data_IF_377791322823
#
_entry.id   IF_377791322823
#
_cell.length_a   1.000
_cell.length_b   1.000
_cell.length_c   1.000
_cell.angle_alpha   90.00
_cell.angle_beta   90.00
_cell.angle_gamma   90.00
#
_symmetry.space_group_name_H-M   'P 1'
#
loop_
_entity.id
_entity.type
_entity.pdbx_description
1 polymer ?
#
# COMPACT_ATOMS: atom_id res chain seq x y z
N UNK A 1 12.01 2.94 -23.09
CA UNK A 1 11.28 4.11 -22.44
C UNK A 1 10.23 3.73 -21.49
N UNK A 2 10.91 3.39 -20.31
CA UNK A 2 10.30 3.14 -18.96
C UNK A 2 8.76 3.79 -18.91
N UNK A 3 7.57 3.29 -19.25
CA UNK A 3 6.12 4.06 -18.86
C UNK A 3 6.34 3.89 -17.01
N UNK A 4 6.55 4.67 -16.41
CA UNK A 4 6.71 5.13 -15.27
C UNK A 4 5.20 5.43 -14.75
N UNK A 5 4.45 4.33 -14.05
CA UNK A 5 3.12 4.51 -13.53
C UNK A 5 3.37 5.01 -12.25
N UNK A 6 2.11 5.70 -12.06
CA UNK A 6 1.90 6.36 -10.60
C UNK A 6 0.96 5.01 -9.84
N UNK A 7 1.80 4.98 -8.72
CA UNK A 7 0.72 4.11 -8.15
C UNK A 7 -1.14 4.19 -8.53
N UNK A 8 -1.45 3.32 -8.59
CA UNK A 8 -2.87 3.67 -8.89
C UNK A 8 -3.59 4.03 -7.64
N UNK A 9 -4.24 4.88 -7.45
CA UNK A 9 -5.53 5.42 -6.17
C UNK A 9 -5.98 4.02 -5.68
N UNK A 10 -6.17 4.07 -4.30
CA UNK A 10 -6.73 3.33 -3.65
C UNK A 10 -8.11 3.02 -5.02
N UNK A 11 -8.54 2.48 -5.05
CA UNK A 11 -9.91 2.22 -6.47
C UNK A 11 -11.28 2.07 -5.48
N UNK A 12 -10.85 2.52 -4.06
CA UNK A 12 -12.12 2.30 -3.25
C UNK A 12 -12.07 3.48 -2.09
N UNK A 13 -13.34 3.87 -1.80
CA UNK A 13 -13.42 4.87 -0.85
C UNK A 13 -12.91 4.10 0.78
N UNK A 14 -12.95 2.88 1.08
CA UNK A 14 -12.34 2.28 1.96
C UNK A 14 -10.86 2.80 2.74
N UNK A 15 -10.22 2.38 1.57
CA UNK A 15 -8.55 2.92 1.49
C UNK A 15 -8.60 3.99 2.20
N UNK A 16 -9.09 4.93 2.03
CA UNK A 16 -8.86 6.00 2.22
C UNK A 16 -9.50 6.13 4.23
N UNK A 17 -10.26 5.11 4.29
CA UNK A 17 -10.31 5.25 6.08
C UNK A 17 -9.46 4.35 6.53
N UNK A 18 -8.80 3.78 6.07
CA UNK A 18 -7.49 3.14 7.00
C UNK A 18 -6.24 3.62 6.92
N UNK A 19 -5.94 3.63 8.24
CA UNK A 19 -4.73 4.49 8.94
C UNK A 19 -3.29 3.68 8.52
N UNK A 20 -3.76 2.01 8.35
CA UNK A 20 -2.61 1.50 7.61
C UNK A 20 -3.35 -0.08 6.84
N UNK A 21 -2.67 -0.65 6.26
CA UNK A 21 -2.81 -2.17 5.93
C UNK A 21 -1.35 -3.01 6.02
N UNK A 22 -1.89 -4.16 6.34
CA UNK A 22 -0.34 -5.10 6.68
C UNK A 22 -1.17 -6.13 4.86
N UNK A 23 0.39 -6.60 4.61
CA UNK A 23 0.66 -6.97 3.45
C UNK A 23 1.82 -8.43 3.19
N UNK A 24 1.02 -9.48 2.53
CA UNK A 24 2.35 -10.08 2.04
C UNK A 24 2.57 -9.52 0.45
N UNK A 25 3.94 -9.51 -0.05
CA UNK A 25 4.06 -8.94 -1.48
C UNK A 25 5.23 -9.95 -1.49
N UNK A 26 4.82 -10.43 -3.38
CA UNK A 26 6.17 -11.99 -3.35
C UNK A 26 6.57 -11.20 -4.99
N UNK A 27 8.02 -10.88 -5.28
CA UNK A 27 8.09 -10.50 -6.51
C UNK A 27 9.10 -11.52 -7.01
N UNK A 28 9.23 -11.89 -8.05
CA UNK A 28 9.56 -13.24 -9.10
C UNK A 28 10.24 -12.57 -10.46
N UNK A 29 10.33 -11.10 -10.29
CA UNK A 29 10.32 -10.34 -11.77
C UNK A 29 10.64 -8.95 -11.45
N UNK A 30 11.09 -8.04 -12.48
CA UNK A 30 11.74 -7.42 -12.52
C UNK A 30 9.83 -5.94 -12.67
N UNK A 31 9.55 -5.13 -11.87
CA UNK A 31 8.53 -4.43 -11.86
C UNK A 31 8.59 -3.37 -12.81
N UNK A 32 7.56 -2.38 -13.02
CA UNK A 32 7.94 -1.14 -13.99
C UNK A 32 8.10 -0.24 -13.13
N UNK A 33 9.02 1.26 -13.08
CA UNK A 33 8.37 2.39 -12.20
C UNK A 33 7.53 2.73 -11.35
N UNK A 34 7.67 2.87 -10.39
CA UNK A 34 5.99 3.44 -9.68
C UNK A 34 6.05 4.67 -9.29
N UNK A 35 5.34 5.75 -8.81
CA UNK A 35 5.30 6.51 -7.74
C UNK A 35 4.72 5.75 -7.05
N UNK A 36 5.16 6.34 -5.51
CA UNK A 36 4.16 6.05 -4.61
C UNK A 36 3.09 7.10 -3.93
N UNK A 37 1.64 7.19 -3.60
CA UNK A 37 0.71 7.77 -2.84
C UNK A 37 1.12 8.18 -1.35
N UNK A 38 1.31 6.26 -1.07
CA UNK A 38 1.24 5.88 0.43
C UNK A 38 2.78 6.27 0.78
N UNK A 39 2.86 6.03 1.93
CA UNK A 39 3.97 5.28 2.81
C UNK A 39 3.86 3.63 3.08
N UNK A 40 5.49 3.64 2.98
CA UNK A 40 5.23 1.85 3.37
C UNK A 40 7.06 1.70 4.08
N UNK A 41 6.43 0.37 5.21
CA UNK A 41 7.49 -0.07 5.34
C UNK A 41 7.59 -1.52 4.67
N UNK A 42 9.15 -1.86 3.88
CA UNK A 42 9.06 -3.48 3.23
C UNK A 42 10.13 -4.16 4.31
N UNK A 43 10.36 -5.37 4.55
CA UNK A 43 10.75 -6.25 5.45
C UNK A 43 10.67 -6.95 4.54
N UNK A 44 12.05 -7.41 3.83
CA UNK A 44 12.52 -8.44 3.04
C UNK A 44 12.53 -9.88 3.89
N UNK A 45 11.73 -10.99 4.01
CA UNK A 45 11.84 -11.82 4.61
C UNK A 45 12.70 -12.90 3.95
N UNK A 46 12.74 -12.75 2.73
CA UNK A 46 13.28 -13.69 2.10
C UNK A 46 13.82 -13.66 0.21
N UNK A 47 14.40 -13.94 -0.12
CA UNK A 47 15.21 -13.74 -1.72
C UNK A 47 16.35 -12.80 -1.33
N UNK A 48 16.55 -12.43 -2.68
CA UNK A 48 17.68 -11.83 -3.40
C UNK A 48 17.33 -11.09 -4.48
N UNK A 49 18.20 -9.64 -4.72
CA UNK A 49 17.45 -8.67 -5.84
C UNK A 49 18.21 -7.62 -5.50
N UNK A 50 17.68 -6.00 -6.77
CA UNK A 50 18.11 -5.20 -6.50
C UNK A 50 16.90 -4.65 -6.81
N UNK A 51 17.03 -3.10 -6.11
CA UNK A 51 15.66 -1.78 -6.38
C UNK A 51 16.35 -0.76 -6.68
N UNK A 52 15.83 0.49 -7.31
CA UNK A 52 15.79 1.20 -7.72
C UNK A 52 15.07 2.19 -6.94
N UNK A 53 15.51 2.79 -5.94
CA UNK A 53 14.74 3.52 -5.27
C UNK A 53 15.39 5.22 -5.39
N UNK A 54 14.43 6.45 -6.10
CA UNK A 54 15.09 7.62 -6.19
C UNK A 54 16.26 8.07 -7.35
N UNK A 55 16.07 6.59 -8.26
CA UNK A 55 17.50 6.71 -9.17
C UNK A 55 18.77 6.48 -8.43
N UNK A 56 18.45 5.83 -7.24
CA UNK A 56 19.73 4.97 -6.65
C UNK A 56 19.73 3.42 -6.63
N UNK A 57 20.47 2.95 -6.80
CA UNK A 57 20.43 0.95 -6.81
C UNK A 57 20.91 0.79 -5.39
N UNK A 58 20.47 -0.24 -5.20
CA UNK A 58 20.38 -1.03 -3.58
C UNK A 58 20.32 -2.39 -3.86
N UNK A 59 20.88 -3.21 -2.87
CA UNK A 59 20.42 -4.61 -2.88
C UNK A 59 19.61 -5.11 -1.76
N UNK A 60 18.81 -5.88 -2.42
CA UNK A 60 18.38 -6.67 -1.30
C UNK A 60 18.28 -7.47 -1.48
N UNK A 61 17.93 -8.03 0.04
CA UNK A 61 18.08 -9.26 0.52
C UNK A 61 17.95 -9.89 1.84
N UNK A 62 17.23 -10.94 1.89
CA UNK A 62 16.75 -11.05 3.44
C UNK A 62 17.53 -10.31 4.54
N UNK A 63 16.21 -9.94 5.21
CA UNK A 63 16.59 -8.79 6.40
C UNK A 63 16.88 -7.07 5.72
N UNK A 64 16.44 -7.11 4.67
CA UNK A 64 16.58 -5.47 4.28
C UNK A 64 15.61 -4.95 4.65
N UNK A 65 15.27 -3.95 5.10
CA UNK A 65 14.01 -3.15 5.35
C UNK A 65 14.16 -1.62 4.74
N UNK A 66 13.48 -1.13 4.14
CA UNK A 66 13.15 -0.06 3.19
C UNK A 66 11.91 0.66 3.34
N UNK A 67 12.42 1.88 3.54
CA UNK A 67 11.43 2.81 3.89
C UNK A 67 10.66 3.48 2.46
N UNK A 68 9.68 3.44 1.90
CA UNK A 68 9.29 4.12 1.27
C UNK A 68 8.21 5.37 1.58
N UNK A 69 8.22 6.60 1.12
CA UNK A 69 7.59 7.73 1.51
C UNK A 69 6.34 8.35 0.09
N UNK A 70 5.40 8.98 0.27
CA UNK A 70 5.23 9.27 -1.12
C UNK A 70 5.58 10.43 -1.83
N UNK A 71 5.64 10.45 -2.94
CA UNK A 71 6.20 10.88 -3.88
C UNK A 71 7.63 9.90 -4.55
N UNK A 72 7.78 8.86 -3.81
CA UNK A 72 9.36 8.00 -4.16
C UNK A 72 8.93 7.19 -5.46
N UNK A 73 9.64 7.34 -6.22
CA UNK A 73 10.23 6.42 -7.43
C UNK A 73 10.23 4.98 -6.98
N UNK A 74 10.24 3.77 -7.10
CA UNK A 74 10.89 2.63 -6.64
C UNK A 74 10.47 1.53 -8.17
N UNK A 75 11.36 0.89 -8.20
CA UNK A 75 11.40 -0.68 -9.37
C UNK A 75 12.32 -1.29 -8.86
N UNK A 76 11.69 -2.74 -8.85
CA UNK A 76 12.48 -3.86 -8.68
C UNK A 76 13.38 -4.12 -10.04
N UNK A 77 14.56 -3.94 -10.24
CA UNK A 77 14.88 -3.64 -11.42
C UNK A 77 15.89 -5.26 -11.37
N UNK A 78 16.13 -6.07 -10.67
CA UNK A 78 16.86 -7.15 -10.75
C UNK A 78 16.02 -8.25 -9.72
N UNK A 79 16.05 -9.42 -10.19
CA UNK A 79 15.36 -10.49 -9.40
C UNK A 79 16.18 -11.47 -9.22
N UNK A 80 17.35 -11.63 -8.12
CA UNK A 80 18.02 -13.51 -7.95
C UNK A 80 17.07 -14.37 -7.59
N UNK A 81 16.90 -14.18 -6.67
CA UNK A 81 15.89 -15.09 -5.87
C UNK A 81 14.63 -14.70 -5.71
N UNK A 82 13.16 -15.29 -5.55
CA UNK A 82 11.86 -14.67 -5.29
C UNK A 82 12.00 -13.88 -3.78
N UNK A 83 11.70 -12.77 -4.39
CA UNK A 83 11.27 -11.27 -3.23
C UNK A 83 10.12 -11.77 -2.44
N UNK A 84 10.69 -11.85 -1.34
CA UNK A 84 9.50 -12.05 0.11
C UNK A 84 9.49 -10.34 1.18
N UNK A 85 8.27 -10.15 0.79
CA UNK A 85 8.43 -9.17 1.56
C UNK A 85 7.36 -8.66 2.65
N UNK A 86 6.84 -8.63 4.10
CA UNK A 86 6.15 -7.86 4.49
C UNK A 86 6.07 -6.40 4.54
N UNK A 87 4.96 -6.11 4.19
CA UNK A 87 4.52 -4.40 3.76
C UNK A 87 3.73 -4.41 4.84
N UNK A 88 4.25 -2.60 5.08
CA UNK A 88 2.98 -2.22 5.87
C UNK A 88 2.94 -0.64 4.87
N UNK A 89 1.34 -0.85 4.33
CA UNK A 89 1.22 0.70 3.73
C UNK A 89 0.62 1.48 4.96
N UNK A 90 0.71 2.97 5.03
CA UNK A 90 0.17 3.74 5.88
C UNK A 90 0.24 5.36 5.55
N UNK A 91 -1.01 5.82 6.09
CA UNK A 91 -1.21 7.14 5.99
C UNK A 91 -0.19 7.83 6.78
N UNK A 92 0.88 8.95 5.65
CA UNK A 92 1.97 9.28 6.02
C UNK A 92 1.15 10.88 6.89
N UNK A 93 0.68 11.10 6.13
CA UNK A 93 -0.23 12.47 6.74
C UNK A 93 -0.81 12.38 8.08
N UNK A 94 -1.27 10.86 8.41
CA UNK A 94 -1.97 11.26 9.61
C UNK A 94 -0.68 10.64 11.15
N UNK A 95 0.08 10.17 10.33
CA UNK A 95 1.35 9.40 11.01
C UNK A 95 2.33 10.99 11.77
N UNK A 96 2.84 12.00 10.67
CA UNK A 96 3.25 12.99 10.50
C UNK A 96 2.96 13.53 11.50
N UNK A 97 1.48 14.19 11.00
CA UNK A 97 0.44 14.74 12.18
C UNK A 97 0.68 14.35 13.51
N UNK A 98 0.04 13.26 13.63
CA UNK A 98 0.44 12.66 15.34
C UNK A 98 1.63 12.74 16.15
N UNK A 99 3.15 12.50 15.09
CA UNK A 99 4.17 12.88 15.41
C UNK A 99 4.50 14.51 15.98
N UNK A 100 3.69 15.49 15.56
CA UNK A 100 3.98 17.05 16.02
C UNK A 100 2.78 17.08 17.08
N UNK A 101 2.09 16.25 17.11
CA UNK A 101 0.69 16.85 18.38
C UNK A 101 1.53 15.97 19.73
N UNK A 102 2.65 14.75 19.26
CA UNK A 102 3.97 14.70 20.59
C UNK A 102 5.26 15.22 20.95
N UNK A 103 5.08 16.79 20.03
CA UNK A 103 6.25 17.95 20.20
C UNK A 103 7.60 17.07 19.93
N UNK A 104 7.46 16.09 19.53
CA UNK A 104 8.55 14.84 19.01
C UNK A 104 9.64 16.22 17.90
N UNK A 105 8.78 17.15 17.44
CA UNK A 105 8.99 17.56 16.25
C UNK A 105 9.12 18.82 16.35
N UNK A 106 9.87 19.90 16.88
CA UNK A 106 8.94 21.25 17.46
C UNK A 106 9.48 22.58 16.42
N UNK A 107 10.60 22.04 15.01
CA UNK A 107 10.35 22.36 13.99
C UNK A 107 10.29 21.81 12.79
N UNK A 108 9.44 22.22 11.45
CA UNK A 108 8.68 22.11 10.74
C UNK A 108 9.70 20.80 10.19
N UNK A 109 9.04 19.87 10.11
CA UNK A 109 9.79 18.43 9.02
C UNK A 109 10.90 18.38 8.60
N UNK A 110 11.97 19.77 8.48
CA UNK A 110 12.98 19.25 7.79
C UNK A 110 14.27 18.36 8.29
N UNK A 111 14.08 18.41 9.93
CA UNK A 111 15.00 16.81 10.28
C UNK A 111 14.37 15.55 9.75
N UNK A 112 13.58 15.51 10.31
CA UNK A 112 12.89 14.00 9.97
C UNK A 112 13.16 13.16 8.45
N UNK A 113 12.16 14.40 7.87
CA UNK A 113 12.84 13.83 6.31
C UNK A 113 13.99 13.93 5.73
N UNK A 114 14.78 14.58 6.39
CA UNK A 114 16.43 14.56 6.70
C UNK A 114 17.07 13.47 6.76
N UNK A 115 16.53 12.80 7.89
CA UNK A 115 16.98 11.43 8.12
C UNK A 115 16.53 10.53 8.02
N UNK A 116 15.15 10.50 6.93
CA UNK A 116 14.66 9.57 6.11
C UNK A 116 15.81 10.01 4.88
N UNK A 117 15.70 11.03 4.26
CA UNK A 117 16.54 10.62 2.64
C UNK A 117 17.40 10.03 2.86
N UNK A 118 18.40 10.27 4.06
CA UNK A 118 19.94 9.83 3.45
C UNK A 118 20.38 8.15 3.35
N UNK A 119 19.55 7.54 4.21
CA UNK A 119 19.36 5.86 4.22
C UNK A 119 18.01 5.52 3.94
N UNK A 120 17.48 5.11 2.84
CA UNK A 120 15.90 4.40 2.62
C UNK A 120 16.29 2.79 2.87
N UNK A 121 17.21 2.59 2.84
CA UNK A 121 17.33 1.04 2.76
C UNK A 121 18.16 0.73 3.90
N UNK A 122 17.66 -0.14 4.75
CA UNK A 122 18.98 -0.87 5.80
C UNK A 122 18.85 -2.22 6.02
N UNK A 123 19.99 -2.52 6.42
CA UNK A 123 20.26 -4.06 6.32
C UNK A 123 20.78 -4.52 8.08
N UNK A 124 19.61 -5.49 8.68
CA UNK A 124 18.97 -5.44 10.05
C UNK A 124 19.92 -7.02 10.59
N UNK A 125 20.85 -6.79 11.34
CA UNK A 125 21.18 -7.93 12.46
C UNK A 125 19.88 -9.10 12.86
N UNK A 126 20.54 -9.90 13.59
CA UNK A 126 19.38 -11.02 14.14
C UNK A 126 18.50 -10.43 14.59
N UNK A 127 19.29 -9.70 15.74
CA UNK A 127 18.32 -9.00 17.08
C UNK A 127 17.30 -8.01 16.52
N UNK A 128 17.86 -7.14 15.79
CA UNK A 128 17.31 -5.92 14.80
C UNK A 128 16.18 -6.39 13.99
N UNK A 129 16.22 -7.27 13.49
CA UNK A 129 14.89 -8.49 12.61
C UNK A 129 14.09 -8.92 12.99
N UNK A 130 14.62 -9.48 14.36
CA UNK A 130 13.24 -10.08 15.28
C UNK A 130 12.63 -9.29 15.64
N UNK A 131 13.33 -8.03 16.21
CA UNK A 131 12.44 -6.84 16.72
C UNK A 131 11.17 -6.47 16.18
N UNK A 132 12.00 -6.05 15.04
CA UNK A 132 10.87 -5.43 13.61
C UNK A 132 9.89 -6.28 13.14
N UNK A 133 10.46 -7.64 12.86
CA UNK A 133 9.27 -8.50 12.95
C UNK A 133 8.32 -8.68 13.75
N UNK A 134 8.60 -8.81 15.05
CA UNK A 134 7.88 -8.74 16.31
C UNK A 134 6.41 -7.60 16.04
N UNK A 135 7.49 -6.13 15.68
CA UNK A 135 6.50 -5.28 15.66
C UNK A 135 5.64 -5.19 14.64
N UNK A 136 5.91 -5.93 13.29
CA UNK A 136 5.16 -6.11 12.15
C UNK A 136 4.00 -6.97 12.95
N UNK A 137 4.69 -7.91 13.53
CA UNK A 137 3.03 -8.84 13.66
C UNK A 137 1.88 -8.38 14.63
N UNK A 138 2.33 -6.81 15.27
CA UNK A 138 1.58 -6.78 16.01
C UNK A 138 0.16 -5.78 15.42
N UNK A 139 0.77 -5.39 14.12
CA UNK A 139 0.24 -4.84 13.17
C UNK A 139 -0.73 -5.95 12.28
N UNK A 140 -0.55 -7.14 12.64
CA UNK A 140 -0.91 -8.23 11.65
C UNK A 140 -2.10 -8.64 12.58
N UNK A 141 -2.09 -8.55 13.69
CA UNK A 141 -2.84 -8.87 14.76
C UNK A 141 -4.51 -7.47 14.96
N UNK A 142 -3.76 -6.70 15.06
CA UNK A 142 -5.10 -5.87 14.54
C UNK A 142 -5.49 -5.38 13.23
N UNK A 143 -5.32 -5.44 12.48
CA UNK A 143 -5.68 -4.87 11.20
C UNK A 143 -6.18 -6.80 10.68
N UNK A 144 -5.36 -7.24 10.58
CA UNK A 144 -5.52 -8.81 9.81
C UNK A 144 -4.51 -8.73 8.77
N UNK A 145 -4.50 -9.32 8.00
CA UNK A 145 -3.68 -9.77 6.71
C UNK A 145 -4.42 -9.03 5.53
N UNK A 146 -3.96 -8.32 4.96
CA UNK A 146 -5.28 -7.52 3.66
C UNK A 146 -5.18 -8.64 2.55
N UNK A 147 -4.50 -9.18 2.01
CA UNK A 147 -4.32 -9.97 1.15
C UNK A 147 -5.25 -11.92 1.72
N UNK A 148 -5.58 -11.99 3.46
CA UNK A 148 -6.59 -13.19 3.85
C UNK A 148 -7.82 -12.42 4.72
N UNK A 149 -7.38 -11.63 5.50
CA UNK A 149 -8.63 -11.18 6.35
C UNK A 149 -7.93 -9.76 7.77
N UNK A 150 -8.97 -8.60 6.44
CA UNK A 150 -8.85 -7.14 7.23
C UNK A 150 -9.95 -7.21 8.38
N UNK A 151 -9.06 -6.55 9.33
CA UNK A 151 -10.00 -5.75 10.20
C UNK A 151 -10.33 -4.36 10.37
N UNK A 152 -11.43 -4.04 9.73
CA UNK A 152 -11.42 -2.51 9.96
C UNK A 152 -11.52 -2.12 11.20
N UNK A 153 -10.31 -0.38 11.55
CA UNK A 153 -10.18 -0.26 12.78
C UNK A 153 -11.14 0.34 13.21
N UNK A 154 -11.96 0.25 14.63
CA UNK A 154 -13.21 -0.02 14.59
C UNK A 154 -13.44 1.28 15.58
N UNK A 155 -11.73 1.60 16.89
CA UNK A 155 -12.21 2.28 17.71
C UNK A 155 -10.96 3.57 17.56
N UNK A 156 -11.35 4.51 18.69
CA UNK A 156 -10.14 5.81 18.77
C UNK A 156 -8.73 5.32 19.79
N UNK A 157 -8.81 4.00 20.39
CA UNK A 157 -8.08 3.23 20.97
C UNK A 157 -6.74 2.37 20.07
N UNK A 158 -7.56 1.59 19.48
CA UNK A 158 -6.66 0.79 18.15
C UNK A 158 -5.98 1.68 17.40
N UNK A 159 -7.05 3.12 16.66
CA UNK A 159 -5.77 4.21 16.10
C UNK A 159 -4.67 4.39 16.39
N UNK A 160 -4.87 5.14 17.97
CA UNK A 160 -3.78 5.64 18.95
C UNK A 160 -2.90 4.59 19.31
N UNK A 161 -3.11 2.99 19.38
CA UNK A 161 -2.05 2.28 19.26
C UNK A 161 -1.51 1.48 17.94
N UNK A 162 -1.81 1.98 16.68
CA UNK A 162 -1.55 1.75 15.67
C UNK A 162 -0.41 2.81 15.46
N UNK A 163 -0.70 3.74 15.42
CA UNK A 163 0.07 4.92 15.63
C UNK A 163 1.32 5.14 16.58
N UNK A 164 1.09 4.46 17.92
CA UNK A 164 2.11 4.33 17.92
C UNK A 164 2.90 2.80 17.83
N UNK A 165 3.17 1.59 17.24
CA UNK A 165 3.22 0.41 16.59
C UNK A 165 3.84 1.46 15.29
N UNK A 166 3.14 2.40 14.87
CA UNK A 166 4.30 3.11 13.41
C UNK A 166 5.38 3.74 14.06
N UNK A 167 5.52 4.57 15.32
CA UNK A 167 6.34 5.58 16.12
C UNK A 167 7.46 4.14 16.19
N UNK A 168 7.22 3.18 16.98
CA UNK A 168 7.94 2.18 17.70
C UNK A 168 8.69 1.38 16.16
N UNK A 169 8.43 1.36 15.48
CA UNK A 169 8.85 0.60 14.05
C UNK A 169 9.76 2.19 13.25
N UNK A 170 9.19 3.03 13.60
CA UNK A 170 9.82 4.03 12.88
C UNK A 170 11.56 3.90 13.78
N UNK A 171 11.40 4.30 14.95
CA UNK A 171 12.57 3.99 15.90
C UNK A 171 13.13 3.36 15.99
N UNK A 172 12.89 1.67 15.77
CA UNK A 172 13.70 0.61 15.63
C UNK A 172 14.45 0.41 13.97
N UNK A 173 14.02 1.14 12.81
CA UNK A 173 14.36 1.98 11.55
C UNK A 173 15.48 2.40 11.79
N UNK A 174 14.97 3.63 12.51
CA UNK A 174 15.94 4.75 12.45
C UNK A 174 17.39 4.43 13.39
N UNK A 175 17.07 3.41 14.51
CA UNK A 175 18.43 3.32 15.22
C UNK A 175 19.25 2.04 14.26
N UNK A 176 18.25 1.53 13.61
CA UNK A 176 19.50 0.20 13.07
C UNK A 176 20.22 0.72 12.71
N UNK A 177 21.80 0.00 12.70
CA UNK A 177 22.97 0.43 12.39
C UNK A 177 22.97 0.33 10.42
N UNK A 178 23.66 1.46 9.66
CA UNK A 178 23.69 1.56 8.52
C UNK A 178 24.63 0.61 8.15
N UNK A 179 24.41 -0.15 7.52
CA UNK A 179 26.06 -1.03 6.89
C UNK A 179 25.91 -0.54 4.96
N UNK A 180 25.76 0.63 4.71
CA UNK A 180 25.60 0.93 3.35
C UNK A 180 27.36 1.38 2.87
N UNK A 181 27.55 0.48 1.72
CA UNK A 181 28.94 1.09 1.40
C UNK A 181 28.28 1.77 0.46
N UNK A 182 28.80 3.11 0.51
CA UNK A 182 28.41 4.42 -0.12
C UNK A 182 28.53 3.76 -1.91
N UNK A 183 27.58 3.19 -2.86
CA UNK A 183 27.66 3.74 -3.91
C UNK A 183 27.91 4.90 -4.74
N UNK A 184 29.36 5.99 -4.70
CA UNK A 184 29.11 7.23 -5.26
C UNK A 184 28.18 7.24 -6.24
N UNK A 185 26.78 8.22 -5.95
CA UNK A 185 25.91 8.65 -6.76
C UNK A 185 26.41 9.48 -7.36
N UNK A 186 27.23 10.50 -8.56
CA UNK A 186 27.26 11.45 -9.63
C UNK A 186 26.25 12.69 -8.77
N UNK A 187 27.06 13.63 -7.93
CA UNK A 187 26.37 14.44 -7.21
C UNK A 187 26.06 15.67 -8.02
N UNK A 188 26.10 15.79 -9.65
CA UNK A 188 25.74 16.80 -10.41
C UNK A 188 24.55 16.81 -10.96
N UNK A 189 23.37 16.26 -10.95
CA UNK A 189 22.02 15.91 -11.38
C UNK A 189 20.97 15.98 -10.38
N UNK A 190 19.93 17.16 -10.69
CA UNK A 190 18.52 17.18 -10.10
C UNK A 190 18.03 15.86 -9.83
N UNK A 191 17.46 15.76 -8.55
CA UNK A 191 16.74 14.46 -8.57
C UNK A 191 15.49 14.84 -8.26
N UNK A 192 15.18 14.28 -9.61
CA UNK A 192 13.31 14.13 -9.87
C UNK A 192 12.39 13.73 -8.40
N UNK A 193 12.93 13.46 -7.45
CA UNK A 193 12.12 13.06 -6.40
C UNK A 193 12.40 14.34 -4.87
N UNK A 194 13.72 15.18 -5.33
CA UNK A 194 14.01 16.42 -4.78
C UNK A 194 12.86 17.28 -5.56
N UNK A 195 12.51 17.37 -6.76
CA UNK A 195 11.67 17.98 -7.57
C UNK A 195 10.00 17.64 -6.63
N UNK A 196 9.71 15.83 -6.90
CA UNK A 196 8.62 15.92 -7.09
C UNK A 196 8.10 16.55 -5.22
N UNK A 197 8.83 15.91 -4.08
CA UNK A 197 9.25 16.32 -2.52
C UNK A 197 8.73 17.77 -2.51
N UNK A 198 9.38 18.57 -3.10
CA UNK A 198 9.18 19.87 -2.87
C UNK A 198 7.92 20.68 -3.69
N UNK A 199 7.76 19.92 -4.94
CA UNK A 199 6.05 20.25 -5.23
C UNK A 199 4.68 20.07 -4.65
N UNK A 200 5.03 19.08 -3.81
CA UNK A 200 4.14 18.68 -3.09
C UNK A 200 3.72 19.07 -1.79
N UNK A 201 5.00 19.30 -0.84
CA UNK A 201 5.72 20.49 0.04
C UNK A 201 4.93 21.79 0.11
N UNK A 202 5.37 22.60 -1.33
CA UNK A 202 4.47 24.49 -1.54
C UNK A 202 3.30 24.28 -2.38
N UNK A 203 2.37 23.13 -2.45
CA UNK A 203 1.24 22.66 -3.20
C UNK A 203 0.25 24.59 -2.52
N UNK A 204 0.39 25.19 -1.48
CA UNK A 204 -0.35 26.07 -1.16
C UNK A 204 0.36 27.20 -1.87
N UNK A 205 1.51 27.30 -2.13
CA UNK A 205 2.57 28.23 -2.45
C UNK A 205 1.59 29.32 -3.89
N UNK A 206 0.70 28.32 -4.87
CA UNK A 206 -0.01 28.41 -5.99
C UNK A 206 1.68 28.55 -6.85
N UNK A 207 2.35 26.99 -6.71
CA UNK A 207 3.14 26.82 -7.48
C UNK A 207 3.17 27.08 -9.37
N UNK A 208 3.86 27.37 -9.61
CA UNK A 208 4.03 27.70 -11.64
C UNK A 208 5.21 27.10 -12.00
N UNK A 209 5.19 26.56 -13.30
CA UNK A 209 6.70 25.96 -13.74
C UNK A 209 7.84 26.83 -13.49
N UNK A 210 7.63 28.45 -13.17
CA UNK A 210 8.79 29.19 -13.24
C UNK A 210 9.10 29.13 -11.90
N UNK A 211 8.10 29.09 -10.91
CA UNK A 211 8.69 28.89 -9.54
C UNK A 211 9.63 27.68 -9.39
N UNK A 212 9.07 26.66 -9.87
CA UNK A 212 9.82 25.23 -9.28
C UNK A 212 10.86 25.58 -10.67
N UNK A 213 11.29 25.76 -11.38
CA UNK A 213 12.08 25.58 -12.25
C UNK A 213 13.25 26.92 -11.71
N UNK A 214 12.82 27.65 -11.43
CA UNK A 214 14.47 28.76 -10.72
C UNK A 214 14.54 27.75 -9.20
N UNK A 215 13.65 27.19 -8.91
CA UNK A 215 14.36 26.77 -7.24
C UNK A 215 15.69 25.37 -7.79
N UNK A 216 15.63 24.94 -8.47
CA UNK A 216 16.43 23.73 -9.18
C UNK A 216 17.05 24.25 -10.01
N UNK A 217 17.42 25.80 -10.50
CA UNK A 217 18.09 26.47 -11.39
C UNK A 217 17.99 25.90 -12.65
N UNK A 218 17.19 25.90 -13.53
CA UNK A 218 16.52 25.02 -14.58
C UNK A 218 15.89 26.21 -15.49
N UNK A 219 15.72 25.89 -16.86
CA UNK A 219 15.06 26.93 -17.46
C UNK A 219 13.80 26.19 -17.72
N UNK A 220 12.38 26.50 -17.84
CA UNK A 220 11.35 26.41 -17.92
C UNK A 220 10.78 24.92 -18.94
N UNK A 221 11.66 25.54 -19.96
CA UNK A 221 11.85 23.99 -21.18
C UNK A 221 12.84 22.85 -20.95
N UNK A 222 13.85 23.15 -19.82
CA UNK A 222 14.90 21.98 -19.44
C UNK A 222 13.53 21.03 -18.50
N UNK A 223 12.81 22.09 -17.60
CA UNK A 223 11.97 21.33 -16.01
C UNK A 223 11.22 20.86 -17.04
N UNK A 224 10.48 21.61 -18.07
CA UNK A 224 9.14 20.36 -17.99
C UNK A 224 9.39 19.19 -19.00
N UNK A 225 10.71 19.08 -20.01
CA UNK A 225 11.17 18.57 -20.65
C UNK A 225 12.00 17.00 -19.85
N UNK A 226 12.48 17.86 -18.43
CA UNK A 226 12.93 16.64 -17.47
C UNK A 226 12.01 15.81 -16.43
N UNK A 227 10.79 16.49 -16.43
CA UNK A 227 9.64 15.88 -16.04
C UNK A 227 8.82 14.83 -17.09
N UNK A 228 9.09 15.16 -18.43
CA UNK A 228 8.41 14.21 -19.37
C UNK A 228 9.38 13.37 -19.60
N UNK A 229 11.04 13.49 -19.48
CA UNK A 229 11.65 12.33 -19.95
C UNK A 229 11.58 11.22 -18.58
N UNK A 230 11.87 11.68 -17.13
CA UNK A 230 11.97 11.14 -15.95
C UNK A 230 10.80 10.21 -15.55
N UNK A 231 9.03 10.92 -15.87
CA UNK A 231 7.79 10.76 -15.08
C UNK A 231 6.91 10.50 -16.02
N UNK A 232 6.99 10.68 -17.60
CA UNK A 232 6.07 10.74 -18.52
C UNK A 232 5.06 11.81 -18.35
N UNK A 233 5.50 12.69 -17.03
CA UNK A 233 3.51 13.95 -16.57
C UNK A 233 4.72 15.13 -17.62
N UNK A 234 3.35 16.39 -17.65
CA UNK A 234 3.75 17.48 -18.28
C UNK A 234 3.48 18.27 -16.12
N UNK A 235 4.07 19.12 -16.20
CA UNK A 235 3.75 20.07 -15.10
C UNK A 235 2.72 19.73 -14.48
N UNK A 236 1.52 20.36 -15.42
CA UNK A 236 0.09 20.98 -15.14
C UNK A 236 -0.49 19.19 -14.52
N UNK A 237 -0.37 18.39 -15.13
CA UNK A 237 -1.21 16.79 -15.21
C UNK A 237 -0.63 16.27 -13.61
N UNK A 238 0.69 16.35 -13.26
CA UNK A 238 1.24 16.27 -11.84
C UNK A 238 0.75 16.97 -10.74
N UNK A 239 0.55 18.39 -11.15
CA UNK A 239 0.17 19.30 -9.81
C UNK A 239 -1.02 19.02 -9.70
N UNK A 240 -1.98 18.80 -10.67
CA UNK A 240 -3.36 19.00 -10.66
C UNK A 240 -3.82 17.02 -10.00
N UNK A 241 -2.50 16.17 -10.11
CA UNK A 241 -2.57 15.20 -9.39
C UNK A 241 -2.00 15.01 -7.71
N UNK A 242 -1.51 15.93 -7.56
CA UNK A 242 -0.58 16.21 -6.34
C UNK A 242 -2.08 16.82 -5.59
N UNK A 243 -2.22 17.77 -5.86
CA UNK A 243 -3.30 18.81 -5.16
C UNK A 243 -4.79 18.01 -5.17
N UNK A 244 -5.00 17.18 -6.02
CA UNK A 244 -6.13 16.14 -6.02
C UNK A 244 -5.82 15.38 -5.04
N UNK A 245 -4.70 14.84 -4.51
CA UNK A 245 -4.40 13.57 -3.59
C UNK A 245 -4.16 14.02 -2.14
N UNK A 246 -3.74 15.16 -2.50
CA UNK A 246 -3.71 15.60 -0.80
C UNK A 246 -5.40 16.34 -0.16
N UNK A 247 -6.13 17.00 -1.57
CA UNK A 247 -7.72 17.19 -1.22
C UNK A 247 -8.11 16.22 -0.66
N UNK A 248 -7.75 15.10 -1.53
CA UNK A 248 -8.67 13.35 -0.81
C UNK A 248 -8.08 13.75 0.97
N UNK A 249 -6.59 13.90 1.21
CA UNK A 249 -6.63 13.25 2.21
C UNK A 249 -7.44 14.27 3.37
N UNK A 250 -7.10 15.78 2.94
CA UNK A 250 -7.61 16.53 3.72
C UNK A 250 -8.85 16.50 3.73
N UNK A 251 -9.92 15.63 3.14
CA UNK A 251 -11.39 15.81 2.94
C UNK A 251 -11.97 14.31 4.24
N UNK A 252 -10.73 13.57 3.50
CA UNK A 252 -11.07 12.16 4.98
C UNK A 252 -10.85 12.98 6.46
N UNK A 253 -9.72 13.25 6.21
CA UNK A 253 -9.21 12.87 7.88
C UNK A 253 -8.98 14.60 8.54
N UNK A 254 -9.26 15.47 8.41
CA UNK A 254 -9.36 16.65 8.29
C UNK A 254 -11.37 17.05 8.88
N UNK A 255 -11.27 18.12 9.78
CA UNK A 255 -12.30 19.04 9.84
C UNK A 255 -12.15 20.69 9.18
N UNK A 256 -11.23 20.52 8.26
CA UNK A 256 -10.89 21.77 7.76
C UNK A 256 -12.21 22.03 6.62
N UNK A 257 -12.86 23.27 6.32
CA UNK A 257 -13.67 23.50 5.59
C UNK A 257 -13.25 23.41 4.31
N UNK A 258 -14.26 23.50 3.16
CA UNK A 258 -13.70 23.41 1.75
C UNK A 258 -12.43 24.37 0.93
N UNK A 259 -13.00 25.65 1.96
CA UNK A 259 -11.99 26.77 1.60
C UNK A 259 -10.71 26.70 2.25
N UNK A 260 -10.76 26.54 3.38
CA UNK A 260 -9.64 26.07 3.90
C UNK A 260 -8.58 24.46 3.23
N UNK A 261 -9.15 23.84 2.95
CA UNK A 261 -8.70 23.08 1.76
C UNK A 261 -8.42 23.54 0.41
N UNK A 262 -9.34 24.23 -0.26
CA UNK A 262 -9.05 24.69 -1.18
C UNK A 262 -7.92 25.39 -1.60
N UNK A 263 -7.52 26.42 -0.16
CA UNK A 263 -6.39 26.97 0.32
C UNK A 263 -4.71 26.55 0.56
N UNK A 264 -5.40 25.30 1.07
CA UNK A 264 -4.42 24.58 1.79
C UNK A 264 -3.39 23.95 0.62
N UNK A 265 -4.33 23.12 -0.25
CA UNK A 265 -3.86 22.68 -1.55
C UNK A 265 -3.32 23.60 -2.97
N UNK A 266 -3.50 25.05 -2.86
CA UNK A 266 -2.88 26.03 -3.70
C UNK A 266 -4.23 26.21 -4.97
N UNK A 267 -5.41 25.98 -4.45
CA UNK A 267 -6.36 26.52 -5.34
C UNK A 267 -6.81 28.02 -5.39
N UNK A 268 -7.45 28.46 -6.27
CA UNK A 268 -7.03 30.17 -6.20
C UNK A 268 -8.69 30.19 -5.62
N UNK A 269 -9.42 30.08 -5.33
CA UNK A 269 -10.95 29.70 -4.59
C UNK A 269 -11.32 28.70 -4.81
N UNK A 270 -12.93 28.26 -4.10
CA UNK A 270 -13.61 27.13 -3.62
C UNK A 270 -13.88 26.46 -5.16
N UNK A 271 -14.97 27.49 -5.60
CA UNK A 271 -15.08 26.75 -6.71
C UNK A 271 -14.56 26.35 -7.76
N UNK A 272 -13.35 27.01 -8.01
CA UNK A 272 -12.21 26.17 -8.60
C UNK A 272 -12.24 24.51 -8.40
N UNK A 273 -11.74 24.58 -6.68
CA UNK A 273 -11.68 23.05 -6.28
C UNK A 273 -12.67 22.16 -6.48
N UNK A 274 -14.16 22.97 -6.31
CA UNK A 274 -15.46 21.81 -6.03
C UNK A 274 -14.99 21.61 -7.82
N UNK A 275 -15.29 22.54 -8.42
CA UNK A 275 -15.55 21.89 -9.95
C UNK A 275 -14.43 20.90 -10.14
N UNK A 276 -12.95 21.11 -10.21
CA UNK A 276 -11.77 20.72 -10.24
C UNK A 276 -11.80 18.75 -9.83
N UNK A 277 -12.39 19.03 -8.69
CA UNK A 277 -12.73 17.73 -8.08
C UNK A 277 -14.18 16.82 -8.58
N UNK A 278 -15.18 17.11 -8.70
CA UNK A 278 -16.44 16.98 -9.36
C UNK A 278 -16.07 16.74 -10.58
N UNK A 279 -15.35 17.18 -11.59
CA UNK A 279 -15.00 16.62 -12.97
C UNK A 279 -14.18 15.37 -12.77
N UNK A 280 -13.42 15.30 -12.21
CA UNK A 280 -12.67 13.96 -11.39
C UNK A 280 -13.00 13.01 -10.82
N UNK A 281 -13.86 13.09 -9.74
CA UNK A 281 -14.64 12.07 -8.81
C UNK A 281 -15.97 11.57 -9.57
N UNK A 282 -16.58 12.53 -10.06
CA UNK A 282 -18.28 12.76 -10.34
C UNK A 282 -19.06 13.20 -9.11
N UNK A 283 -18.63 13.56 -8.18
CA UNK A 283 -19.49 13.41 -6.87
C UNK A 283 -18.55 15.24 -5.69
N UNK A 284 -19.21 16.05 -5.52
CA UNK A 284 -18.50 16.76 -4.89
C UNK A 284 -17.97 16.51 -3.72
N UNK A 285 -16.60 17.46 -3.22
CA UNK A 285 -16.15 17.69 -2.47
C UNK A 285 -17.12 17.11 -0.85
N UNK A 286 -18.08 18.21 -0.71
CA UNK A 286 -18.84 17.90 0.26
C UNK A 286 -19.59 16.26 0.22
N UNK A 287 -20.15 15.96 -0.99
CA UNK A 287 -20.55 14.74 -1.05
C UNK A 287 -19.81 13.64 -0.74
N UNK A 288 -18.72 13.62 -1.40
CA UNK A 288 -17.62 13.13 -1.03
C UNK A 288 -17.19 12.78 0.50
N UNK A 289 -16.67 13.71 1.38
CA UNK A 289 -17.10 14.02 3.24
C UNK A 289 -17.84 13.25 3.36
N UNK A 290 -19.17 13.61 3.35
CA UNK A 290 -20.24 12.72 3.46
C UNK A 290 -20.60 11.60 3.54
N UNK A 291 -20.43 10.78 2.24
CA UNK A 291 -19.82 9.43 2.12
C UNK A 291 -19.17 8.85 2.78
N UNK A 292 -17.61 9.67 3.04
CA UNK A 292 -16.70 9.42 3.51
C UNK A 292 -17.22 9.38 5.33
N UNK A 293 -17.89 9.99 6.22
CA UNK A 293 -18.13 10.30 7.55
C UNK A 293 -19.37 9.57 7.12
N UNK A 294 -20.29 9.35 6.59
CA UNK A 294 -21.53 8.38 6.53
C UNK A 294 -20.79 6.89 6.09
N UNK A 295 -19.89 6.52 5.83
CA UNK A 295 -19.10 5.60 5.50
C UNK A 295 -18.25 5.33 6.87
N UNK A 296 -17.81 5.73 7.72
CA UNK A 296 -17.63 5.39 8.76
C UNK A 296 -19.10 5.42 10.15
N UNK A 297 -20.22 6.70 9.87
CA UNK A 297 -21.32 6.50 10.07
C UNK A 297 -22.20 5.17 9.90
N UNK A 298 -21.99 4.41 8.34
CA UNK A 298 -22.68 3.68 8.14
C UNK A 298 -21.38 2.24 8.43
N UNK A 299 -20.53 2.17 8.52
CA UNK A 299 -19.84 1.22 9.44
C UNK A 299 -20.10 0.99 10.20
N UNK A 300 -20.84 1.97 11.51
CA UNK A 300 -21.40 2.28 12.75
C UNK A 300 -23.32 1.77 12.35
N UNK A 301 -23.37 1.73 11.27
CA UNK A 301 -25.24 1.63 10.89
C UNK A 301 -24.93 0.03 10.05
N UNK A 302 -24.03 -0.07 9.93
CA UNK A 302 -24.03 -1.10 8.58
C UNK A 302 -23.31 -2.12 9.72
N UNK A 303 -23.11 -2.21 10.81
CA UNK A 303 -23.22 -2.91 11.96
C UNK A 303 -24.95 -4.22 12.00
N UNK A 304 -25.13 -4.02 10.75
CA UNK A 304 -26.17 -4.73 10.81
C UNK A 304 -25.35 -6.34 10.42
N UNK A 305 -26.08 -7.09 11.57
CA UNK A 305 -25.69 -8.29 11.92
C UNK A 305 -25.44 -9.06 10.77
N UNK A 306 -26.58 -8.84 9.85
CA UNK A 306 -26.68 -9.61 8.23
C UNK A 306 -25.52 -9.42 7.45
N UNK A 307 -24.41 -8.15 7.60
CA UNK A 307 -23.50 -8.37 6.85
C UNK A 307 -22.45 -9.36 7.66
N UNK A 308 -22.17 -8.94 8.68
CA UNK A 308 -21.01 -9.42 9.23
C UNK A 308 -21.20 -10.92 9.19
N UNK A 309 -22.48 -11.82 8.94
CA UNK A 309 -23.08 -12.81 9.37
C UNK A 309 -23.12 -13.47 7.36
N UNK A 310 -23.45 -12.56 6.51
CA UNK A 310 -22.85 -12.95 4.93
C UNK A 310 -21.44 -13.67 4.98
N UNK A 311 -20.68 -12.30 5.55
CA UNK A 311 -18.79 -12.73 5.18
C UNK A 311 -18.64 -13.56 5.83
N UNK A 312 -18.81 -14.06 6.93
CA UNK A 312 -18.44 -15.17 8.27
C UNK A 312 -19.17 -16.22 7.67
N UNK A 313 -20.54 -16.07 6.69
CA UNK A 313 -21.27 -17.66 6.36
C UNK A 313 -20.43 -17.95 4.64
N UNK A 314 -19.79 -16.82 3.92
CA UNK A 314 -18.84 -17.29 3.14
C UNK A 314 -17.50 -17.81 4.00
N UNK A 315 -17.12 -17.40 4.53
CA UNK A 315 -15.42 -17.90 5.50
C UNK A 315 -15.76 -19.23 5.88
N UNK A 316 -16.96 -19.42 6.31
CA UNK A 316 -17.21 -20.73 6.88
C UNK A 316 -17.53 -21.60 5.91
N UNK A 317 -18.47 -21.27 4.65
CA UNK A 317 -18.54 -22.24 4.05
C UNK A 317 -17.65 -21.95 2.49
N UNK A 318 -16.63 -21.42 2.30
CA UNK A 318 -15.97 -21.16 1.46
C UNK A 318 -15.52 -23.51 0.68
N UNK A 319 -15.34 -23.79 1.16
CA UNK A 319 -14.47 -25.26 1.09
C UNK A 319 -15.58 -26.13 0.03
N UNK A 320 -16.87 -25.39 0.31
CA UNK A 320 -18.16 -26.00 -0.21
C UNK A 320 -18.12 -26.01 -1.71
N UNK A 321 -17.72 -26.76 -2.78
CA UNK A 321 -17.84 -26.42 -3.79
C UNK A 321 -18.88 -25.83 -4.97
N UNK A 322 -20.17 -25.86 -4.07
CA UNK A 322 -20.99 -25.63 -4.28
C UNK A 322 -21.57 -24.38 -4.31
N UNK A 323 -20.87 -23.24 -3.33
CA UNK A 323 -21.29 -22.23 -2.75
C UNK A 323 -21.14 -21.38 -4.07
N UNK A 324 -21.80 -20.89 -4.43
CA UNK A 324 -22.07 -19.39 -5.39
C UNK A 324 -22.68 -17.97 -4.95
N UNK A 325 -22.36 -17.23 -5.68
CA UNK A 325 -23.17 -15.93 -5.77
C UNK A 325 -24.54 -16.20 -5.21
N UNK A 326 -25.34 -17.22 -5.50
CA UNK A 326 -26.54 -17.29 -6.08
C UNK A 326 -27.22 -17.61 -4.50
N UNK A 327 -26.39 -18.74 -4.00
CA UNK A 327 -26.72 -19.42 -2.83
C UNK A 327 -26.13 -18.61 -1.90
N UNK A 328 -25.23 -17.51 -1.81
CA UNK A 328 -25.28 -16.62 -0.50
C UNK A 328 -26.42 -15.40 -0.85
N UNK A 329 -26.80 -15.12 -2.33
CA UNK A 329 -27.90 -14.44 -2.18
C UNK A 329 -29.22 -14.40 -1.86
N UNK A 330 -29.34 -16.12 -2.30
CA UNK A 330 -30.94 -16.20 -1.70
C UNK A 330 -30.76 -16.48 -0.15
N UNK A 331 -29.74 -16.72 0.59
CA UNK A 331 -29.86 -17.14 2.16
C UNK A 331 -30.06 -15.99 2.61
N UNK A 332 -29.69 -15.10 2.10
CA UNK A 332 -29.75 -13.72 3.01
C UNK A 332 -30.65 -12.58 2.26
N UNK A 333 -31.18 -13.05 1.71
CA UNK A 333 -32.62 -12.45 0.41
C UNK A 333 -31.88 -11.19 0.28
N UNK A 334 -30.59 -11.02 -0.90
CA UNK A 334 -30.39 -9.88 -0.96
C UNK A 334 -30.02 -10.03 -2.74
N UNK A 335 -29.57 -9.26 -3.79
CA UNK A 335 -29.22 -9.29 -5.36
C UNK A 335 -27.43 -9.48 -4.94
N UNK A 336 -27.51 -10.58 -6.19
CA UNK A 336 -26.17 -10.63 -6.37
C UNK A 336 -25.24 -8.99 -6.59
N UNK A 337 -25.59 -8.65 -6.94
CA UNK A 337 -25.06 -6.84 -7.20
C UNK A 337 -25.27 -6.05 -5.70
N UNK A 338 -25.68 -6.56 -4.99
CA UNK A 338 -26.01 -5.95 -3.55
C UNK A 338 -24.73 -6.90 -2.62
N UNK A 339 -24.71 -8.09 -2.77
CA UNK A 339 -23.67 -8.94 -2.55
C UNK A 339 -22.45 -8.82 -2.87
N UNK A 340 -21.83 -8.38 -4.36
CA UNK A 340 -20.77 -7.65 -4.86
C UNK A 340 -20.47 -6.84 -4.57
N UNK A 341 -21.49 -5.46 -3.95
CA UNK A 341 -21.00 -4.20 -3.56
C UNK A 341 -20.54 -4.33 -2.20
N UNK A 342 -21.48 -5.65 -1.35
CA UNK A 342 -20.63 -5.67 0.34
C UNK A 342 -19.38 -5.81 -0.17
N UNK A 343 -18.97 -7.21 -0.83
CA UNK A 343 -17.69 -7.38 -1.03
C UNK A 343 -16.58 -6.65 -1.55
N UNK A 344 -17.17 -5.59 -2.29
CA UNK A 344 -16.16 -4.97 -3.17
C UNK A 344 -15.58 -3.70 -2.27
N UNK A 345 -16.82 -3.61 -1.39
CA UNK A 345 -16.63 -2.31 -0.66
C UNK A 345 -16.16 -3.44 0.89
N UNK A 346 -15.76 -4.11 1.10
CA UNK A 346 -15.08 -4.92 2.05
C UNK A 346 -13.89 -5.42 2.19
N UNK A 347 -13.25 -5.94 0.29
CA UNK A 347 -12.27 -6.60 -0.07
C UNK A 347 -11.93 -6.21 -1.13
N UNK A 348 -12.39 -5.03 -1.99
CA UNK A 348 -12.28 -4.93 -3.41
C UNK A 348 -12.08 -6.12 -4.64
N UNK A 349 -12.82 -6.93 -3.94
CA UNK A 349 -13.35 -8.23 -4.59
C UNK A 349 -15.04 -8.56 -4.70
N UNK A 350 -14.46 -8.78 -5.81
CA UNK A 350 -16.50 -9.56 -6.23
C UNK A 350 -16.47 -10.88 -5.61
N UNK A 351 -17.75 -11.54 -5.40
CA UNK A 351 -17.62 -12.79 -4.41
C UNK A 351 -16.80 -14.10 -5.63
N UNK A 352 -16.88 -13.64 -6.66
CA UNK A 352 -15.84 -14.87 -7.23
C UNK A 352 -14.02 -14.76 -7.44
N UNK A 353 -13.83 -13.38 -6.92
CA UNK A 353 -12.53 -12.94 -6.26
C UNK A 353 -12.31 -13.26 -4.89
N UNK A 354 -13.06 -13.10 -4.36
CA UNK A 354 -13.11 -13.21 -2.89
C UNK A 354 -13.26 -14.71 -2.46
N UNK A 355 -14.07 -15.26 -3.05
CA UNK A 355 -14.18 -16.49 -2.88
C UNK A 355 -12.91 -17.43 -3.31
N UNK A 356 -12.06 -17.56 -4.58
CA UNK A 356 -10.67 -17.94 -4.90
C UNK A 356 -9.87 -17.48 -4.18
N UNK A 357 -10.10 -16.32 -3.69
CA UNK A 357 -9.01 -16.15 -2.71
C UNK A 357 -8.82 -16.69 -1.46
N UNK A 358 -9.82 -17.07 -0.20
CA UNK A 358 -10.38 -17.73 0.62
C UNK A 358 -9.62 -19.17 0.41
N UNK A 359 -10.38 -19.67 -0.77
CA UNK A 359 -9.42 -21.11 -1.14
C UNK A 359 -8.17 -21.21 -1.38
N UNK A 360 -7.43 -20.32 -2.33
CA UNK A 360 -6.21 -20.26 -2.38
C UNK A 360 -5.31 -19.96 -0.90
N UNK A 361 -5.93 -18.90 -0.13
CA UNK A 361 -4.77 -18.82 1.35
C UNK A 361 -4.74 -20.08 1.64
N UNK A 362 -6.23 -21.15 2.12
CA UNK A 362 -6.44 -22.55 2.76
C UNK A 362 -5.47 -23.34 2.06
N UNK A 363 -4.99 -23.61 0.33
CA UNK A 363 -4.44 -24.22 -0.08
C UNK A 363 -2.74 -24.06 0.22
N UNK A 364 -2.60 -22.26 0.69
CA UNK A 364 -1.22 -22.32 0.81
C UNK A 364 -1.00 -22.22 2.12
N UNK A 365 -1.59 -22.80 2.97
CA UNK A 365 -1.75 -23.48 4.80
C UNK A 365 -1.42 -25.28 4.11
N UNK A 366 -2.07 -25.57 3.74
CA UNK A 366 -1.94 -27.34 3.46
C UNK A 366 -0.49 -27.57 2.51
N UNK A 367 -0.22 -26.56 1.80
CA UNK A 367 0.69 -27.06 0.82
C UNK A 367 2.49 -26.90 1.89
N UNK A 368 2.27 -25.77 3.04
CA UNK A 368 2.94 -25.75 3.73
C UNK A 368 2.97 -27.09 4.86
N UNK A 369 1.79 -27.36 5.32
CA UNK A 369 1.55 -28.00 6.66
C UNK A 369 1.52 -29.67 6.38
N UNK A 370 1.19 -29.82 5.41
CA UNK A 370 1.06 -31.26 4.39
C UNK A 370 1.75 -31.91 3.24
N UNK A 371 1.76 -33.04 3.20
CA UNK A 371 2.13 -33.67 1.75
C UNK A 371 1.34 -34.59 1.03
N UNK A 372 0.35 -33.66 1.09
CA UNK A 372 -1.12 -34.30 -0.16
C UNK A 372 -1.04 -33.76 -1.24
N UNK A 373 -1.52 -34.84 -1.91
CA UNK A 373 -1.62 -34.48 -3.63
C UNK A 373 -2.19 -33.30 -3.85
N UNK A 374 -1.68 -32.47 -4.53
CA UNK A 374 -1.53 -30.85 -4.78
C UNK A 374 -3.28 -30.86 -5.44
N UNK A 375 -3.97 -32.09 -6.04
CA UNK A 375 -5.12 -32.29 -6.46
C UNK A 375 -6.47 -32.39 -5.34
N UNK A 376 -5.54 -33.18 -4.65
CA UNK A 376 -6.35 -33.43 -2.99
C UNK A 376 -6.51 -32.22 -2.32
N UNK A 377 -5.56 -31.23 -1.96
CA UNK A 377 -5.33 -30.08 -1.70
C UNK A 377 -6.81 -29.50 -2.37
N UNK A 378 -6.70 -29.17 -3.81
CA UNK A 378 -7.93 -28.21 -4.74
C UNK A 378 -8.39 -28.76 -4.46
N UNK A 379 -9.18 -29.99 -4.50
CA UNK A 379 -10.97 -30.48 -3.55
C UNK A 379 -10.78 -29.75 -2.65
N UNK A 380 -9.83 -30.00 -1.45
CA UNK A 380 -10.29 -30.13 -0.16
C UNK A 380 -10.41 -28.74 0.11
N UNK A 381 -9.99 -27.78 -0.60
CA UNK A 381 -10.37 -26.09 -0.32
C UNK A 381 -11.43 -25.24 -1.61
N UNK A 382 -12.03 -26.94 -1.69
CA UNK A 382 -13.29 -26.42 -2.57
C UNK A 382 -13.46 -25.88 -4.16
N UNK A 383 -12.89 -26.32 -4.66
CA UNK A 383 -12.57 -26.55 -6.23
C UNK A 383 -12.77 -27.46 -6.82
N UNK A 384 -13.93 -27.09 -8.15
CA UNK A 384 -14.13 -28.34 -8.47
C UNK A 384 -13.39 -28.95 -9.70
N UNK A 385 -12.35 -28.98 -10.18
CA UNK A 385 -10.71 -28.96 -10.30
C UNK A 385 -9.98 -28.50 -10.67
N UNK A 386 -8.20 -29.26 -10.26
CA UNK A 386 -7.28 -28.66 -10.32
C UNK A 386 -6.64 -27.75 -11.51
N UNK A 387 -7.16 -27.81 -12.94
CA UNK A 387 -7.21 -26.78 -13.67
C UNK A 387 -7.63 -24.92 -12.88
N UNK A 388 -9.02 -25.22 -12.79
CA UNK A 388 -9.01 -23.82 -12.20
C UNK A 388 -8.15 -23.45 -10.98
N UNK A 389 -8.30 -24.73 -9.56
CA UNK A 389 -7.02 -23.87 -8.80
C UNK A 389 -5.60 -23.57 -9.32
N UNK A 390 -4.96 -24.36 -10.07
CA UNK A 390 -4.09 -23.86 -10.51
C UNK A 390 -3.96 -22.87 -11.18
N UNK A 391 -4.93 -21.71 -12.18
CA UNK A 391 -5.37 -20.97 -12.41
C UNK A 391 -5.33 -19.69 -11.29
N UNK A 392 -6.53 -19.40 -10.52
CA UNK A 392 -6.40 -18.85 -9.58
C UNK A 392 -5.43 -18.68 -8.69
N UNK A 393 -4.64 -20.04 -8.15
CA UNK A 393 -3.52 -19.99 -6.94
C UNK A 393 -2.48 -19.08 -8.02
N UNK A 394 -2.07 -19.23 -9.72
CA UNK A 394 -0.94 -18.25 -10.37
C UNK A 394 -1.35 -17.34 -10.09
N UNK A 395 -2.63 -17.14 -10.40
CA UNK A 395 -3.14 -15.15 -10.29
C UNK A 395 -2.83 -14.80 -9.33
N UNK A 396 -3.18 -15.15 -8.32
CA UNK A 396 -3.12 -14.38 -7.03
C UNK A 396 -1.50 -14.61 -6.44
N UNK A 397 -0.67 -15.74 -6.24
CA UNK A 397 0.62 -15.63 -5.93
C UNK A 397 1.94 -15.77 -7.14
N UNK A 398 1.23 -15.75 -8.31
CA UNK A 398 2.50 -15.00 -9.48
C UNK A 398 3.38 -16.67 -9.74
N UNK A 399 3.02 -17.75 -9.14
CA UNK A 399 3.51 -18.85 -8.75
C UNK A 399 3.28 -20.46 -9.00
N UNK A 400 3.22 -21.02 -9.57
CA UNK A 400 2.28 -22.47 -9.65
C UNK A 400 2.47 -23.22 -8.12
N UNK A 401 1.57 -24.35 -7.32
CA UNK A 401 0.85 -24.69 -6.66
C UNK A 401 2.34 -25.71 -6.47
N UNK A 402 3.17 -26.41 -7.74
CA UNK A 402 4.03 -27.12 -7.77
C UNK A 402 5.65 -26.76 -7.16
N UNK A 403 5.71 -25.26 -7.84
CA UNK A 403 6.48 -24.49 -7.68
C UNK A 403 6.45 -24.11 -6.24
N UNK A 404 5.77 -23.36 -5.30
CA UNK A 404 4.89 -23.13 -4.30
C UNK A 404 5.50 -24.46 -3.28
N UNK A 405 5.14 -25.29 -3.53
CA UNK A 405 5.53 -26.67 -2.78
C UNK A 405 6.97 -26.83 -2.82
N UNK A 406 7.59 -27.09 -4.05
CA UNK A 406 9.22 -27.41 -4.03
C UNK A 406 10.20 -26.21 -3.37
N UNK A 407 9.57 -25.00 -3.79
CA UNK A 407 10.80 -24.11 -2.83
C UNK A 407 10.30 -24.18 -1.09
N UNK A 408 9.60 -24.48 -0.92
CA UNK A 408 8.97 -24.52 0.76
C UNK A 408 10.14 -26.11 1.22
N UNK A 409 9.56 -27.30 0.39
CA UNK A 409 10.63 -28.47 0.81
C UNK A 409 11.75 -28.62 0.69
N UNK A 410 12.63 -27.26 -0.36
CA UNK A 410 14.29 -26.85 -0.13
C UNK A 410 14.16 -26.02 1.31
N UNK A 411 13.45 -25.14 1.69
CA UNK A 411 13.80 -24.86 2.89
C UNK A 411 13.63 -25.27 4.18
N UNK A 412 13.15 -26.68 4.10
CA UNK A 412 12.65 -27.36 5.17
C UNK A 412 14.01 -28.80 5.11
N UNK A 413 14.35 -28.57 4.37
CA UNK A 413 15.92 -29.94 3.92
C UNK A 413 17.23 -28.76 4.49
N UNK A 414 17.08 -27.50 4.15
CA UNK A 414 18.41 -26.55 4.05
C UNK A 414 18.75 -26.24 5.69
N UNK A 415 18.26 -26.50 6.91
CA UNK A 415 18.29 -26.47 8.18
C UNK A 415 18.85 -27.36 8.75
N UNK A 416 18.86 -28.65 8.07
CA UNK A 416 19.65 -29.55 8.76
C UNK A 416 21.03 -30.38 8.87
N UNK A 417 21.73 -29.54 8.26
CA UNK A 417 23.04 -29.46 7.54
C UNK A 417 24.04 -28.66 8.09
N UNK A 418 23.50 -27.36 9.04
CA UNK A 418 24.31 -26.64 10.05
C UNK A 418 24.40 -26.45 11.38
#
# INVERSE_FOLDING_TARGET
>A
MSNTRLEGKFESHLDLSNLLTYEYEFESSNTKPMIHQQARFLLCTKGSGKITLNSKEYEVKKRSIILIVPWDISEITQVDEQLEFIKIVFNFSAFTDYLSDLEIFTEKNSSFYSEINDNRIRYLNDIEFKSILRTMKKFRAEVGDISIYYTPIKDKFTRIYLLTLLVELTIEYLRSKNITEEIESNENSVNINEVLSYMYAHLSDKLTLEKVSAVFFMSKSSMAKYLKDSINYTFKELLDDMKFSKSVDLLAYTSLTLSEIAKEVGYNDDSHFINSFLQREKVTPSEFREDYLHTENRLKLFESDTKKDLIRYIENNFRNEDLSISVVSKKFNMTSSSVNKILNFQFEKNFSEYLNYLRVTEAVNLLKTTEEPIEDIALKVGFNNSRTFRRSFNQILRVTPSEFRKNINLEKHGWNDC
#
